data_IF_852844911973
#
_entry.id   IF_852844911973
#
_cell.length_a   1.000
_cell.length_b   1.000
_cell.length_c   1.000
_cell.angle_alpha   90.00
_cell.angle_beta   90.00
_cell.angle_gamma   90.00
#
_symmetry.space_group_name_H-M   'P 1'
#
loop_
_entity.id
_entity.type
_entity.pdbx_description
1 polymer ?
#
# COMPACT_ATOMS: atom_id res chain seq x y z
N UNK A 1 -121.65 132.95 -101.85
CA UNK A 1 -121.73 131.31 -101.54
C UNK A 1 -120.95 130.30 -101.47
N UNK A 2 -120.07 131.08 -102.94
CA UNK A 2 -119.59 130.28 -103.58
C UNK A 2 -117.67 130.29 -103.12
N UNK A 3 -117.42 131.40 -102.56
CA UNK A 3 -116.19 131.70 -101.79
C UNK A 3 -115.96 131.54 -100.77
N UNK A 4 -117.75 130.78 -99.74
CA UNK A 4 -117.56 130.34 -98.53
C UNK A 4 -117.05 128.72 -99.08
N UNK A 5 -117.62 128.13 -99.73
CA UNK A 5 -117.47 126.73 -100.12
C UNK A 5 -115.68 126.45 -100.48
N UNK A 6 -115.24 127.03 -100.96
CA UNK A 6 -114.22 126.83 -101.53
C UNK A 6 -113.01 127.03 -100.11
N UNK A 7 -113.43 128.29 -99.50
CA UNK A 7 -112.63 128.32 -97.90
C UNK A 7 -112.81 127.04 -96.99
N UNK A 8 -113.53 126.92 -97.03
CA UNK A 8 -113.98 125.28 -96.17
C UNK A 8 -113.40 124.41 -96.87
N UNK A 9 -113.50 123.66 -98.07
CA UNK A 9 -112.60 122.74 -98.58
C UNK A 9 -110.73 123.09 -98.43
N UNK A 10 -110.53 124.24 -98.83
CA UNK A 10 -109.32 124.53 -98.42
C UNK A 10 -108.69 124.92 -96.85
N UNK A 11 -109.31 124.87 -96.16
CA UNK A 11 -109.62 124.51 -94.62
C UNK A 11 -109.39 123.21 -94.12
N UNK A 12 -110.52 122.20 -94.74
CA UNK A 12 -110.18 121.01 -95.07
C UNK A 12 -109.20 120.24 -95.21
N UNK A 13 -109.05 120.50 -96.36
CA UNK A 13 -107.37 120.06 -97.26
C UNK A 13 -106.04 120.04 -96.44
N UNK A 14 -106.24 121.17 -95.27
CA UNK A 14 -104.56 122.10 -94.82
C UNK A 14 -105.07 120.98 -93.24
N UNK A 15 -105.94 120.55 -92.91
CA UNK A 15 -106.21 120.01 -91.60
C UNK A 15 -106.21 118.25 -92.00
N UNK A 16 -106.67 117.73 -93.43
CA UNK A 16 -106.05 116.70 -93.58
C UNK A 16 -104.64 116.61 -93.92
N UNK A 17 -103.77 117.85 -94.77
CA UNK A 17 -102.51 117.61 -94.46
C UNK A 17 -101.93 117.54 -93.20
N UNK A 18 -102.14 118.43 -92.05
CA UNK A 18 -101.79 118.83 -91.02
C UNK A 18 -101.43 117.16 -89.90
N UNK A 19 -102.70 116.53 -90.28
CA UNK A 19 -103.15 115.65 -89.76
C UNK A 19 -102.16 113.96 -90.43
N UNK A 20 -102.44 114.31 -91.72
CA UNK A 20 -101.32 113.80 -92.49
C UNK A 20 -99.98 113.70 -91.86
N UNK A 21 -99.10 115.16 -91.78
CA UNK A 21 -97.95 115.28 -91.54
C UNK A 21 -97.82 114.70 -89.96
N UNK A 22 -98.55 114.99 -88.90
CA UNK A 22 -98.71 114.39 -87.66
C UNK A 22 -98.49 112.83 -87.60
N UNK A 23 -99.76 112.30 -88.44
CA UNK A 23 -99.47 110.75 -88.72
C UNK A 23 -98.01 110.34 -89.09
N UNK A 24 -97.58 110.92 -90.36
CA UNK A 24 -96.40 110.45 -90.71
C UNK A 24 -95.41 110.55 -89.41
N UNK A 25 -95.30 111.65 -88.75
CA UNK A 25 -93.84 112.24 -87.92
C UNK A 25 -94.55 111.03 -86.91
N UNK A 26 -96.10 110.29 -86.33
CA UNK A 26 -95.86 108.92 -85.53
C UNK A 26 -95.70 107.78 -85.88
N UNK A 27 -95.55 107.71 -86.82
CA UNK A 27 -95.04 106.59 -87.89
C UNK A 27 -93.35 106.75 -87.98
N UNK A 28 -92.70 107.91 -88.29
CA UNK A 28 -91.45 108.24 -87.83
C UNK A 28 -90.57 107.72 -86.76
N UNK A 29 -91.83 107.87 -85.43
CA UNK A 29 -91.06 107.96 -84.37
C UNK A 29 -91.08 106.47 -84.06
N UNK A 30 -92.53 105.82 -84.60
CA UNK A 30 -92.77 104.33 -84.24
C UNK A 30 -91.41 103.41 -85.19
N UNK A 31 -91.26 103.65 -86.09
CA UNK A 31 -90.14 102.94 -86.85
C UNK A 31 -88.60 103.34 -86.34
N UNK A 32 -88.51 104.33 -85.44
CA UNK A 32 -87.20 105.06 -85.35
C UNK A 32 -86.86 104.37 -83.26
N UNK A 33 -88.28 103.68 -82.92
CA UNK A 33 -88.00 102.99 -81.79
C UNK A 33 -88.13 101.63 -81.69
N UNK A 34 -88.82 101.37 -82.74
CA UNK A 34 -88.68 99.83 -83.57
C UNK A 34 -87.23 99.78 -84.19
N UNK A 35 -86.29 100.53 -84.28
CA UNK A 35 -85.45 99.98 -84.76
C UNK A 35 -84.21 100.06 -83.75
N UNK A 36 -84.08 100.83 -83.24
CA UNK A 36 -83.91 101.25 -81.48
C UNK A 36 -83.95 99.80 -80.50
N UNK A 37 -85.24 99.38 -80.46
CA UNK A 37 -85.94 97.88 -79.91
C UNK A 37 -85.07 96.42 -81.09
N UNK A 38 -85.08 96.78 -82.10
CA UNK A 38 -84.45 96.07 -82.61
C UNK A 38 -82.46 95.53 -82.35
N UNK A 39 -81.86 96.82 -82.68
CA UNK A 39 -80.52 96.55 -82.09
C UNK A 39 -80.21 96.33 -81.03
N UNK A 40 -81.09 96.51 -79.67
CA UNK A 40 -81.09 96.71 -78.40
C UNK A 40 -81.47 94.32 -78.12
N UNK A 41 -82.41 94.09 -79.16
CA UNK A 41 -82.51 92.83 -79.07
C UNK A 41 -81.46 91.28 -79.71
N UNK A 42 -80.90 92.56 -80.79
CA UNK A 42 -80.28 91.69 -81.32
C UNK A 42 -78.53 92.04 -80.55
N UNK A 43 -78.24 92.58 -79.67
CA UNK A 43 -77.37 92.43 -78.61
C UNK A 43 -77.49 92.25 -77.28
N UNK A 44 -78.66 92.04 -77.17
CA UNK A 44 -78.98 90.70 -76.33
C UNK A 44 -79.30 88.89 -77.02
N UNK A 45 -79.15 89.28 -77.88
CA UNK A 45 -79.06 87.87 -78.34
C UNK A 45 -77.78 87.62 -78.54
N UNK A 46 -76.77 88.32 -78.70
CA UNK A 46 -75.35 87.99 -78.95
C UNK A 46 -74.67 87.64 -77.75
N UNK A 47 -75.26 88.68 -76.79
CA UNK A 47 -74.80 88.17 -75.11
C UNK A 47 -75.13 86.45 -74.59
N UNK A 48 -76.45 86.37 -75.21
CA UNK A 48 -77.65 85.11 -74.67
C UNK A 48 -76.14 84.01 -75.50
N UNK A 49 -75.83 84.40 -76.44
CA UNK A 49 -75.53 82.99 -77.06
C UNK A 49 -73.72 83.03 -76.49
N UNK A 50 -73.11 84.65 -76.45
CA UNK A 50 -71.82 84.13 -76.02
C UNK A 50 -71.97 83.98 -73.97
N UNK A 51 -72.70 84.07 -73.24
CA UNK A 51 -73.10 83.00 -72.30
C UNK A 51 -73.27 81.62 -72.11
N UNK A 52 -74.15 81.17 -72.70
CA UNK A 52 -74.20 79.95 -73.89
C UNK A 52 -73.16 79.32 -74.28
N UNK A 53 -72.58 79.83 -74.97
CA UNK A 53 -70.82 79.08 -75.27
C UNK A 53 -69.96 79.11 -73.95
N UNK A 54 -70.27 80.25 -72.68
CA UNK A 54 -68.93 80.26 -72.07
C UNK A 54 -69.43 78.91 -70.67
N UNK A 55 -70.88 78.26 -70.77
CA UNK A 55 -71.78 77.50 -69.65
C UNK A 55 -71.80 76.65 -70.36
N UNK A 56 -71.70 76.33 -71.72
CA UNK A 56 -71.49 74.33 -72.27
C UNK A 56 -70.22 74.06 -72.35
N UNK A 57 -68.87 75.50 -71.94
CA UNK A 57 -67.47 75.11 -72.06
C UNK A 57 -67.74 74.87 -70.39
N UNK A 58 -67.81 75.82 -69.44
CA UNK A 58 -68.43 75.04 -67.99
C UNK A 58 -68.71 74.10 -67.63
N UNK A 59 -69.28 73.44 -68.50
CA UNK A 59 -70.24 72.14 -68.71
C UNK A 59 -69.56 71.07 -68.73
N UNK A 60 -68.62 71.20 -69.96
CA UNK A 60 -67.76 70.40 -70.76
C UNK A 60 -67.00 69.76 -69.56
N UNK A 61 -65.92 71.46 -68.77
CA UNK A 61 -64.96 70.93 -67.92
C UNK A 61 -65.31 70.45 -66.66
N UNK A 62 -66.66 70.52 -66.28
CA UNK A 62 -67.30 70.22 -65.20
C UNK A 62 -67.43 68.22 -65.24
N UNK A 63 -68.10 68.00 -66.28
CA UNK A 63 -68.15 66.47 -66.62
C UNK A 63 -66.84 66.25 -67.04
N UNK A 64 -65.65 66.60 -67.38
CA UNK A 64 -64.17 66.09 -67.36
C UNK A 64 -63.79 66.06 -66.21
N UNK A 65 -64.06 66.88 -65.09
CA UNK A 65 -63.56 67.11 -63.72
C UNK A 65 -63.70 65.68 -62.67
N UNK A 66 -65.52 65.74 -62.99
CA UNK A 66 -66.46 64.82 -62.57
C UNK A 66 -65.73 63.02 -62.92
N UNK A 67 -65.56 62.94 -64.34
CA UNK A 67 -64.63 61.87 -65.06
C UNK A 67 -63.52 61.67 -64.23
N UNK A 68 -62.81 62.52 -64.37
CA UNK A 68 -61.34 62.32 -63.39
C UNK A 68 -61.25 62.13 -61.84
N UNK A 69 -62.21 62.88 -61.15
CA UNK A 69 -62.74 62.54 -59.73
C UNK A 69 -63.18 60.59 -60.03
N UNK A 70 -63.80 60.43 -60.50
CA UNK A 70 -64.35 58.76 -60.33
C UNK A 70 -63.34 57.58 -60.77
N UNK A 71 -62.35 58.82 -62.13
CA UNK A 71 -60.87 57.54 -62.62
C UNK A 71 -59.85 57.27 -61.43
N UNK A 72 -59.86 58.52 -60.56
CA UNK A 72 -59.34 58.68 -59.13
C UNK A 72 -59.82 57.97 -57.98
N UNK A 73 -60.55 58.25 -57.85
CA UNK A 73 -61.29 56.67 -56.80
C UNK A 73 -61.72 55.89 -57.16
N UNK A 74 -61.46 55.27 -58.49
CA UNK A 74 -61.12 53.59 -58.77
C UNK A 74 -59.88 52.88 -58.67
N UNK A 75 -59.05 54.04 -58.63
CA UNK A 75 -57.43 54.07 -58.60
C UNK A 75 -57.35 53.73 -57.23
N UNK A 76 -57.92 54.77 -56.39
CA UNK A 76 -58.04 54.70 -54.80
C UNK A 76 -58.36 53.31 -54.07
N UNK A 77 -59.61 53.12 -54.53
CA UNK A 77 -60.20 51.58 -53.74
C UNK A 77 -59.61 50.61 -54.74
N UNK A 78 -58.67 50.41 -55.68
CA UNK A 78 -57.94 49.14 -56.07
C UNK A 78 -56.55 49.42 -55.39
N UNK A 79 -56.14 50.24 -55.08
CA UNK A 79 -54.96 50.67 -54.10
C UNK A 79 -55.68 50.23 -52.35
N UNK A 80 -56.04 50.48 -52.22
CA UNK A 80 -56.69 50.46 -50.66
C UNK A 80 -56.60 48.98 -50.72
N UNK A 81 -57.70 48.29 -51.64
CA UNK A 81 -57.64 46.85 -51.46
C UNK A 81 -56.28 45.59 -51.70
N UNK A 82 -55.06 46.22 -52.36
CA UNK A 82 -54.11 46.26 -52.41
C UNK A 82 -53.12 46.43 -51.37
N UNK A 83 -53.55 47.46 -50.48
CA UNK A 83 -52.75 47.79 -49.41
C UNK A 83 -52.92 47.05 -48.49
N UNK A 84 -54.53 46.80 -48.66
CA UNK A 84 -54.93 45.15 -47.54
C UNK A 84 -54.13 44.09 -48.06
N UNK A 85 -54.00 43.65 -48.75
CA UNK A 85 -53.48 42.21 -49.26
C UNK A 85 -52.23 42.18 -48.86
N UNK A 86 -51.58 43.22 -48.77
CA UNK A 86 -50.32 43.04 -48.55
C UNK A 86 -50.02 43.43 -47.22
N UNK A 87 -50.82 44.02 -46.15
CA UNK A 87 -50.97 44.17 -45.25
C UNK A 87 -51.07 43.23 -44.36
N UNK A 88 -52.20 42.41 -44.98
CA UNK A 88 -52.34 40.89 -44.21
C UNK A 88 -51.34 39.48 -44.73
N UNK A 89 -50.84 39.85 -45.56
CA UNK A 89 -49.41 39.10 -46.23
C UNK A 89 -48.05 39.10 -45.40
N UNK A 90 -48.01 40.90 -44.81
CA UNK A 90 -46.86 40.66 -44.47
C UNK A 90 -47.37 40.26 -42.41
N UNK A 91 -48.46 40.43 -42.64
CA UNK A 91 -48.71 39.89 -40.86
C UNK A 91 -48.50 38.44 -40.54
N UNK A 92 -49.17 37.76 -41.68
CA UNK A 92 -48.67 35.99 -41.71
C UNK A 92 -47.02 35.92 -41.87
N UNK A 93 -46.50 36.84 -42.46
CA UNK A 93 -44.91 36.81 -42.68
C UNK A 93 -44.38 36.96 -41.30
N UNK A 94 -45.34 37.39 -40.42
CA UNK A 94 -44.42 38.44 -39.15
C UNK A 94 -44.58 36.91 -38.41
N UNK A 95 -46.15 36.56 -38.43
CA UNK A 95 -46.74 34.84 -37.68
C UNK A 95 -45.59 33.78 -37.96
N UNK A 96 -45.06 34.00 -39.35
CA UNK A 96 -44.50 32.77 -39.50
C UNK A 96 -43.22 32.96 -38.77
N UNK A 97 -42.26 33.97 -39.60
CA UNK A 97 -40.60 34.57 -38.87
C UNK A 97 -40.86 34.27 -37.16
N UNK A 98 -42.02 34.76 -35.91
CA UNK A 98 -41.75 34.22 -34.62
C UNK A 98 -41.66 32.83 -34.32
N UNK A 99 -42.71 31.97 -35.20
CA UNK A 99 -42.95 30.65 -35.03
C UNK A 99 -41.32 29.89 -35.37
N UNK A 100 -41.12 30.13 -36.53
CA UNK A 100 -39.39 29.93 -36.86
C UNK A 100 -38.39 30.38 -35.90
N UNK A 101 -38.42 31.49 -35.50
CA UNK A 101 -37.45 32.06 -34.33
C UNK A 101 -37.61 31.03 -33.07
N UNK A 102 -39.10 30.88 -32.72
CA UNK A 102 -39.42 29.50 -31.47
C UNK A 102 -39.15 28.48 -31.67
N UNK A 103 -39.26 27.94 -32.81
CA UNK A 103 -38.64 26.16 -33.13
C UNK A 103 -37.37 26.58 -33.30
N UNK A 104 -36.46 27.51 -33.83
CA UNK A 104 -34.57 27.47 -33.46
C UNK A 104 -34.26 27.16 -32.37
N UNK A 105 -35.56 28.30 -31.14
CA UNK A 105 -34.43 29.25 -29.89
C UNK A 105 -35.30 27.32 -28.90
N UNK A 106 -36.04 26.70 -29.37
CA UNK A 106 -36.56 25.04 -28.85
C UNK A 106 -35.30 24.30 -29.10
N UNK A 107 -34.22 24.31 -30.64
CA UNK A 107 -33.89 23.43 -31.04
C UNK A 107 -32.32 23.62 -30.23
N UNK A 108 -32.37 24.59 -30.23
CA UNK A 108 -30.86 25.03 -29.79
C UNK A 108 -30.96 24.47 -28.07
N UNK A 109 -31.92 24.96 -27.23
CA UNK A 109 -32.08 24.58 -25.74
C UNK A 109 -31.80 22.93 -25.90
N UNK A 110 -32.47 22.87 -26.76
CA UNK A 110 -32.54 20.67 -27.09
C UNK A 110 -30.81 20.57 -27.46
N UNK A 111 -30.21 20.93 -28.32
CA UNK A 111 -29.00 20.84 -28.61
C UNK A 111 -27.75 20.90 -27.60
N UNK A 112 -28.33 22.14 -26.51
CA UNK A 112 -27.59 22.28 -25.40
C UNK A 112 -27.42 21.27 -24.19
N UNK A 113 -28.90 20.70 -24.30
CA UNK A 113 -29.01 19.78 -23.25
C UNK A 113 -28.44 18.37 -23.77
N UNK A 114 -28.43 18.10 -24.85
CA UNK A 114 -27.78 17.19 -25.61
C UNK A 114 -26.69 16.69 -25.43
N UNK A 115 -25.84 17.94 -25.32
CA UNK A 115 -23.95 18.25 -25.48
C UNK A 115 -23.76 18.27 -23.81
N UNK A 116 -24.66 18.74 -22.87
CA UNK A 116 -24.61 18.26 -21.00
C UNK A 116 -24.23 16.79 -20.84
N UNK A 117 -25.33 16.28 -21.50
CA UNK A 117 -25.33 14.84 -21.37
C UNK A 117 -24.07 13.60 -22.19
N UNK A 118 -24.39 14.21 -23.32
CA UNK A 118 -22.85 13.50 -24.07
C UNK A 118 -21.02 14.05 -22.77
N UNK A 119 -21.13 15.29 -22.65
CA UNK A 119 -20.09 15.19 -21.77
C UNK A 119 -20.07 15.06 -20.28
N UNK A 120 -21.44 14.88 -19.99
CA UNK A 120 -21.60 13.62 -18.46
C UNK A 120 -21.19 12.15 -19.10
N UNK A 121 -21.37 11.54 -20.42
CA UNK A 121 -21.06 10.16 -20.81
C UNK A 121 -19.56 10.48 -20.81
N UNK A 122 -19.15 10.80 -21.66
CA UNK A 122 -17.85 11.10 -21.90
C UNK A 122 -16.68 11.17 -20.25
N UNK A 123 -17.25 11.80 -19.74
CA UNK A 123 -16.60 11.99 -17.89
C UNK A 123 -16.55 10.92 -17.10
N UNK A 124 -17.81 10.05 -17.56
CA UNK A 124 -18.12 8.73 -16.87
C UNK A 124 -17.66 7.32 -17.70
N UNK A 125 -17.12 7.75 -19.04
CA UNK A 125 -16.44 6.88 -19.53
C UNK A 125 -14.95 6.64 -19.53
N UNK A 126 -14.40 8.35 -19.15
CA UNK A 126 -13.35 8.40 -18.88
C UNK A 126 -13.03 7.83 -17.15
N UNK A 127 -14.07 8.28 -16.22
CA UNK A 127 -13.51 7.61 -15.04
C UNK A 127 -13.99 6.01 -14.95
N UNK A 128 -14.67 5.18 -15.56
CA UNK A 128 -14.41 4.09 -16.07
C UNK A 128 -13.40 3.34 -16.55
N UNK A 129 -12.41 4.13 -17.54
CA UNK A 129 -11.41 3.55 -17.89
C UNK A 129 -10.29 3.63 -16.94
N UNK A 130 -9.83 5.34 -15.86
CA UNK A 130 -9.04 4.47 -15.49
C UNK A 130 -9.21 3.99 -13.59
N UNK A 131 -10.27 3.48 -13.75
CA UNK A 131 -10.94 2.24 -12.43
C UNK A 131 -10.79 0.95 -13.00
N UNK A 132 -10.58 1.14 -14.22
CA UNK A 132 -10.17 -0.38 -15.08
C UNK A 132 -8.96 -0.34 -15.00
N UNK A 133 -8.24 0.39 -15.17
CA UNK A 133 -6.19 0.71 -15.49
C UNK A 133 -6.10 0.18 -13.65
N UNK A 134 -6.71 1.06 -13.03
CA UNK A 134 -6.32 0.76 -11.38
C UNK A 134 -7.33 -0.91 -11.35
N UNK A 135 -7.78 -1.30 -11.51
CA UNK A 135 -8.13 -2.98 -11.61
C UNK A 135 -7.25 -3.80 -11.85
N UNK A 136 -6.30 -3.57 -13.41
CA UNK A 136 -6.09 -4.33 -14.19
C UNK A 136 -4.42 -4.26 -12.91
N UNK A 137 -4.07 -2.56 -12.83
CA UNK A 137 -2.69 -3.08 -11.91
C UNK A 137 -2.76 -3.57 -10.76
N UNK A 138 -3.64 -3.56 -9.90
CA UNK A 138 -4.22 -4.30 -8.71
C UNK A 138 -4.19 -5.76 -8.51
N UNK A 139 -4.67 -6.05 -10.25
CA UNK A 139 -4.96 -7.74 -10.30
C UNK A 139 -3.23 -8.21 -10.18
N UNK A 140 -2.47 -7.47 -11.14
CA UNK A 140 -1.05 -7.75 -11.57
C UNK A 140 -0.35 -7.77 -10.44
N UNK A 141 -0.75 -6.82 -9.77
CA UNK A 141 0.35 -7.14 -8.53
C UNK A 141 -0.22 -8.25 -7.13
N UNK A 142 -1.31 -8.38 -7.32
CA UNK A 142 -1.90 -9.38 -6.22
C UNK A 142 -1.50 -10.83 -7.06
N UNK A 143 -1.27 -10.79 -8.76
CA UNK A 143 -1.03 -12.00 -9.19
C UNK A 143 0.73 -12.09 -8.69
N UNK A 144 1.40 -11.32 -8.83
CA UNK A 144 2.56 -11.14 -8.38
C UNK A 144 3.05 -11.48 -7.13
N UNK A 145 1.95 -10.90 -6.16
CA UNK A 145 2.25 -11.30 -4.82
C UNK A 145 1.67 -12.83 -4.16
N UNK A 146 0.89 -13.65 -4.98
CA UNK A 146 0.62 -14.56 -4.89
C UNK A 146 1.40 -15.54 -5.64
N UNK A 147 2.45 -14.98 -6.76
CA UNK A 147 3.39 -15.76 -7.45
C UNK A 147 4.75 -16.01 -6.13
N UNK A 148 4.91 -14.94 -5.58
CA UNK A 148 6.31 -14.65 -4.77
C UNK A 148 5.74 -15.63 -3.25
N UNK A 149 4.85 -15.46 -2.66
CA UNK A 149 3.89 -16.19 -1.29
C UNK A 149 3.93 -17.84 -2.34
N UNK A 150 3.92 -18.00 -3.44
CA UNK A 150 4.11 -20.09 -3.78
C UNK A 150 5.28 -20.13 -4.12
N UNK A 151 6.81 -19.56 -4.29
CA UNK A 151 7.84 -19.65 -4.46
C UNK A 151 8.21 -19.67 -2.75
N UNK A 152 7.76 -19.05 -2.20
CA UNK A 152 7.95 -18.76 -0.78
C UNK A 152 8.17 -20.07 -0.10
N UNK A 153 6.58 -20.64 -0.18
CA UNK A 153 5.91 -21.33 0.70
C UNK A 153 6.37 -22.68 -0.15
N UNK A 154 6.78 -23.03 -1.18
CA UNK A 154 7.99 -24.00 -1.82
C UNK A 154 9.17 -24.29 -1.68
N UNK A 155 9.79 -22.93 -1.41
CA UNK A 155 10.78 -23.02 -0.61
C UNK A 155 10.95 -23.26 0.73
N UNK A 156 10.31 -23.17 1.68
CA UNK A 156 9.71 -23.39 3.01
C UNK A 156 9.99 -24.98 2.88
N UNK A 157 8.52 -25.62 1.96
CA UNK A 157 8.26 -27.01 1.50
C UNK A 157 9.67 -27.95 1.77
N UNK A 158 10.28 -27.86 0.70
CA UNK A 158 12.02 -28.42 0.59
C UNK A 158 12.88 -28.33 1.83
N UNK A 159 12.95 -26.99 2.19
CA UNK A 159 13.57 -26.79 4.00
C UNK A 159 12.99 -27.75 4.97
N UNK A 160 11.47 -28.07 5.06
CA UNK A 160 11.04 -28.68 6.21
C UNK A 160 11.30 -29.92 5.38
N UNK A 161 11.48 -30.58 4.84
CA UNK A 161 11.84 -32.26 3.65
C UNK A 161 13.09 -32.44 4.16
N UNK A 162 13.98 -31.30 4.09
CA UNK A 162 15.68 -31.65 4.05
C UNK A 162 15.73 -31.65 6.03
N UNK A 163 14.90 -30.61 6.64
CA UNK A 163 14.91 -30.86 7.96
C UNK A 163 14.52 -32.15 8.60
N UNK A 164 13.50 -32.77 8.02
CA UNK A 164 12.82 -33.96 8.74
C UNK A 164 13.83 -35.26 8.01
N UNK A 165 14.80 -35.21 6.92
CA UNK A 165 15.71 -36.09 6.91
C UNK A 165 16.76 -36.23 7.60
N UNK A 166 17.34 -35.24 8.12
CA UNK A 166 17.87 -34.42 9.19
C UNK A 166 17.69 -35.05 10.39
N UNK A 167 16.71 -35.08 11.17
CA UNK A 167 15.88 -35.50 12.35
C UNK A 167 15.75 -36.60 11.92
N UNK A 168 15.47 -37.69 11.15
CA UNK A 168 15.19 -39.16 10.85
C UNK A 168 17.00 -39.71 11.11
N UNK A 169 18.14 -38.82 10.54
CA UNK A 169 19.31 -39.62 10.81
C UNK A 169 19.87 -39.19 11.63
N UNK A 170 19.22 -38.44 12.77
CA UNK A 170 19.60 -37.90 14.05
C UNK A 170 19.84 -38.96 15.22
N UNK A 171 17.82 -39.25 14.61
CA UNK A 171 17.15 -40.15 15.58
C UNK A 171 17.30 -41.62 15.49
N UNK A 172 17.86 -42.10 14.19
CA UNK A 172 18.63 -43.37 13.71
C UNK A 172 20.43 -43.65 14.89
N UNK A 173 20.67 -42.05 14.60
CA UNK A 173 21.92 -42.34 15.67
C UNK A 173 22.02 -42.50 16.85
N UNK A 174 20.77 -41.80 17.30
CA UNK A 174 20.70 -41.81 18.98
C UNK A 174 20.41 -43.33 19.20
N UNK A 175 18.89 -43.67 18.48
CA UNK A 175 18.99 -45.33 18.83
C UNK A 175 20.03 -45.94 18.74
N UNK A 176 21.16 -46.15 17.58
CA UNK A 176 22.12 -46.88 17.44
C UNK A 176 23.03 -46.32 18.58
N UNK A 177 23.35 -45.23 19.61
CA UNK A 177 24.67 -45.04 20.47
C UNK A 177 23.72 -45.20 21.74
N UNK A 178 22.25 -45.46 21.98
CA UNK A 178 21.21 -45.68 22.89
C UNK A 178 21.77 -47.78 22.78
N UNK A 179 21.39 -48.19 21.81
CA UNK A 179 21.96 -49.51 21.52
C UNK A 179 23.25 -50.12 22.17
N UNK A 180 23.87 -49.36 21.90
CA UNK A 180 25.45 -49.56 22.20
C UNK A 180 26.34 -49.21 23.13
N UNK A 181 25.52 -47.85 23.95
CA UNK A 181 25.83 -47.99 25.62
C UNK A 181 25.09 -49.08 26.28
N UNK A 182 23.88 -49.81 25.91
CA UNK A 182 22.84 -51.03 26.52
C UNK A 182 24.10 -52.19 26.36
N UNK A 183 24.79 -52.39 25.20
CA UNK A 183 25.59 -53.51 24.91
C UNK A 183 26.62 -53.38 25.57
N UNK A 184 27.94 -51.83 25.86
CA UNK A 184 28.50 -52.19 26.60
C UNK A 184 28.02 -52.25 28.43
N UNK A 185 27.19 -51.71 28.97
CA UNK A 185 26.94 -51.77 30.05
C UNK A 185 26.71 -53.00 29.90
N UNK A 186 25.99 -53.96 29.27
CA UNK A 186 25.90 -55.22 29.57
C UNK A 186 27.06 -56.25 30.28
N UNK A 187 28.79 -55.46 28.75
CA UNK A 187 29.87 -56.37 28.55
C UNK A 187 30.32 -55.69 30.39
N UNK A 188 30.22 -54.70 30.33
CA UNK A 188 31.14 -53.95 31.96
C UNK A 188 30.55 -54.79 32.96
N UNK A 189 28.91 -55.46 33.14
CA UNK A 189 28.65 -55.80 33.64
C UNK A 189 28.79 -57.48 34.07
N UNK A 190 29.25 -58.03 32.97
CA UNK A 190 29.69 -59.55 32.60
C UNK A 190 31.09 -59.21 32.82
N UNK A 191 31.53 -58.04 32.82
CA UNK A 191 33.39 -58.13 33.32
C UNK A 191 33.21 -58.42 33.85
N UNK A 192 32.65 -57.04 35.17
CA UNK A 192 32.55 -57.19 36.65
C UNK A 192 32.49 -58.24 37.07
N UNK A 193 31.42 -59.08 36.76
CA UNK A 193 30.98 -60.57 37.42
C UNK A 193 32.15 -61.53 37.17
N UNK A 194 32.55 -61.32 36.25
CA UNK A 194 33.83 -61.98 35.92
C UNK A 194 35.47 -61.68 36.97
N UNK A 195 35.30 -60.90 37.06
CA UNK A 195 36.04 -60.27 37.85
C UNK A 195 36.40 -60.16 39.30
N UNK A 196 34.65 -59.94 39.73
CA UNK A 196 34.96 -60.57 40.96
C UNK A 196 34.95 -62.14 40.97
N UNK A 197 34.20 -62.97 40.23
CA UNK A 197 34.94 -64.11 40.58
C UNK A 197 35.89 -64.55 40.73
N UNK A 198 36.78 -64.27 39.69
CA UNK A 198 38.48 -64.04 39.67
C UNK A 198 38.96 -63.96 41.16
N UNK A 199 38.32 -62.43 41.72
CA UNK A 199 38.67 -62.32 43.02
C UNK A 199 38.41 -63.22 43.62
N UNK A 200 37.07 -64.28 43.55
CA UNK A 200 36.84 -64.88 44.65
C UNK A 200 37.67 -66.08 44.48
N UNK A 201 38.17 -66.50 43.92
CA UNK A 201 39.16 -67.63 43.04
C UNK A 201 40.28 -67.30 43.75
N UNK A 202 40.88 -66.47 43.35
CA UNK A 202 41.92 -65.80 44.03
C UNK A 202 42.48 -65.86 45.37
N UNK A 203 41.16 -65.28 45.95
CA UNK A 203 41.24 -65.39 47.45
C UNK A 203 41.08 -66.46 48.41
N UNK A 204 40.47 -67.55 47.29
CA UNK A 204 40.58 -69.55 47.94
C UNK A 204 42.07 -70.02 47.29
N UNK A 205 42.75 -69.55 46.65
CA UNK A 205 43.75 -69.71 46.12
C UNK A 205 44.72 -69.33 47.29
N UNK A 206 44.94 -68.42 47.68
CA UNK A 206 45.86 -67.72 48.75
C UNK A 206 45.27 -68.28 50.17
N UNK A 207 44.17 -68.66 50.41
CA UNK A 207 43.73 -69.58 51.60
C UNK A 207 44.23 -70.62 51.74
N UNK A 208 44.26 -71.62 49.82
CA UNK A 208 44.83 -73.36 49.76
C UNK A 208 46.32 -72.64 49.98
N UNK A 209 47.46 -71.81 49.65
CA UNK A 209 48.27 -71.56 49.78
C UNK A 209 48.89 -71.32 51.14
N UNK A 210 48.11 -70.60 52.28
CA UNK A 210 48.21 -70.19 53.40
C UNK A 210 47.72 -71.86 54.26
N UNK A 211 46.92 -72.75 53.60
CA UNK A 211 47.13 -73.60 54.56
C UNK A 211 48.42 -74.68 54.69
N UNK A 212 48.89 -74.80 52.68
CA UNK A 212 49.80 -75.29 52.21
C UNK A 212 51.07 -75.00 52.98
N UNK A 213 51.34 -73.30 53.01
CA UNK A 213 52.52 -72.80 54.08
C UNK A 213 52.39 -73.15 55.70
N UNK A 214 51.22 -73.52 56.01
CA UNK A 214 50.90 -73.84 57.56
C UNK A 214 51.38 -74.91 57.39
N UNK A 215 51.08 -76.10 56.80
CA UNK A 215 51.70 -77.60 56.76
C UNK A 215 53.01 -77.42 56.48
N UNK A 216 53.12 -76.92 55.59
CA UNK A 216 54.82 -76.52 55.10
C UNK A 216 55.97 -76.57 56.39
N UNK A 217 55.39 -75.21 57.18
CA UNK A 217 56.23 -75.09 58.87
C UNK A 217 55.89 -76.20 59.11
N UNK A 218 54.67 -76.69 59.34
CA UNK A 218 54.70 -78.33 60.20
C UNK A 218 55.42 -78.86 60.05
N UNK A 219 55.94 -79.46 58.54
CA UNK A 219 56.57 -80.59 58.36
C UNK A 219 58.07 -80.00 58.08
N UNK A 220 58.34 -78.37 58.97
CA UNK A 220 59.91 -78.39 58.48
C UNK A 220 60.15 -78.40 59.92
N UNK A 221 59.18 -78.15 61.06
CA UNK A 221 58.83 -78.38 62.62
C UNK A 221 59.27 -79.60 62.55
N UNK A 222 58.54 -80.34 62.06
CA UNK A 222 58.78 -81.63 62.09
C UNK A 222 59.99 -82.28 61.81
N UNK A 223 60.61 -81.93 60.70
CA UNK A 223 61.91 -82.49 59.98
C UNK A 223 62.80 -81.44 61.08
N UNK A 224 63.04 -80.46 61.27
CA UNK A 224 63.76 -80.20 62.64
C UNK A 224 64.18 -80.74 63.97
N UNK A 225 62.54 -81.28 64.68
CA UNK A 225 62.59 -81.76 65.42
C UNK A 225 62.87 -83.44 65.76
N UNK A 226 62.60 -83.73 63.78
CA UNK A 226 63.56 -85.54 63.56
C UNK A 226 65.23 -85.30 63.76
N UNK A 227 65.66 -84.19 63.32
CA UNK A 227 66.64 -84.04 63.18
C UNK A 227 67.53 -84.01 64.66
N UNK A 228 66.84 -83.06 65.30
CA UNK A 228 67.28 -82.76 66.86
C UNK A 228 66.92 -84.39 67.82
N UNK A 229 65.92 -84.99 67.52
CA UNK A 229 65.96 -86.52 67.82
C UNK A 229 67.24 -86.93 67.26
N UNK A 230 67.77 -86.92 66.14
CA UNK A 230 69.25 -87.63 65.24
C UNK A 230 70.23 -87.55 66.31
N UNK A 231 70.76 -86.19 66.85
CA UNK A 231 71.50 -85.38 67.40
C UNK A 231 71.69 -86.06 68.78
N UNK A 232 70.56 -86.49 69.53
CA UNK A 232 70.28 -86.50 70.95
C UNK A 232 70.35 -88.04 70.89
N UNK A 233 70.66 -89.01 69.74
CA UNK A 233 70.97 -90.36 69.72
C UNK A 233 72.31 -90.46 69.58
N UNK A 234 73.11 -89.30 69.17
CA UNK A 234 74.46 -89.76 68.92
C UNK A 234 75.68 -88.65 69.89
N UNK A 235 75.23 -88.39 70.83
CA UNK A 235 75.66 -87.59 72.28
C UNK A 235 76.18 -88.31 73.51
N UNK A 236 75.85 -89.90 72.95
CA UNK A 236 76.25 -90.34 74.66
C UNK A 236 77.28 -91.47 74.39
N UNK A 237 77.91 -91.31 72.87
CA UNK A 237 79.13 -92.24 72.62
C UNK A 237 80.44 -91.26 72.95
N UNK A 238 81.49 -91.38 73.55
CA UNK A 238 82.79 -91.14 73.19
C UNK A 238 83.19 -89.94 73.37
N UNK A 239 83.19 -89.29 75.09
CA UNK A 239 84.23 -88.83 75.21
C UNK A 239 85.92 -88.75 75.23
N UNK A 240 86.73 -88.25 74.37
CA UNK A 240 87.94 -88.53 74.25
C UNK A 240 88.68 -87.17 73.59
N UNK A 241 89.52 -86.05 74.21
CA UNK A 241 90.49 -85.37 73.68
C UNK A 241 89.49 -84.05 73.64
N UNK A 242 89.61 -83.15 75.04
CA UNK A 242 90.64 -82.29 75.11
C UNK A 242 91.19 -81.03 74.30
N UNK A 243 90.68 -80.13 73.97
CA UNK A 243 90.96 -78.52 74.57
C UNK A 243 91.83 -78.31 74.04
N UNK A 244 91.70 -76.69 73.22
CA UNK A 244 92.92 -75.68 72.57
C UNK A 244 92.46 -75.07 71.39
N UNK A 245 92.11 -73.88 70.77
CA UNK A 245 92.24 -72.33 71.72
C UNK A 245 91.43 -71.29 70.76
N UNK A 246 90.91 -70.26 70.81
CA UNK A 246 90.09 -69.02 70.18
C UNK A 246 91.36 -68.42 69.43
N UNK A 247 90.26 -67.94 68.35
CA UNK A 247 90.76 -66.87 68.28
C UNK A 247 89.63 -66.14 66.91
N UNK A 248 88.58 -65.66 66.99
CA UNK A 248 88.37 -63.96 67.29
C UNK A 248 88.99 -63.00 66.00
N UNK A 249 87.87 -62.92 65.09
CA UNK A 249 87.63 -61.27 64.84
C UNK A 249 86.77 -61.38 63.47
N UNK A 250 86.12 -60.97 63.59
CA UNK A 250 85.09 -59.02 63.64
C UNK A 250 85.33 -59.26 62.10
N UNK A 251 84.37 -58.44 61.16
CA UNK A 251 83.12 -57.75 61.02
C UNK A 251 82.11 -57.71 60.19
N UNK A 252 81.31 -57.43 59.89
CA UNK A 252 80.64 -56.09 59.99
C UNK A 252 79.00 -56.05 60.32
N UNK A 253 78.58 -55.06 60.96
CA UNK A 253 78.54 -53.84 61.18
C UNK A 253 78.58 -53.25 59.61
N UNK A 254 78.71 -53.14 58.44
CA UNK A 254 78.38 -52.90 57.68
C UNK A 254 76.52 -52.60 57.18
N UNK A 255 75.75 -53.82 57.51
CA UNK A 255 74.45 -53.77 56.87
C UNK A 255 73.61 -53.51 58.07
N UNK A 256 73.94 -53.35 59.29
CA UNK A 256 73.06 -52.40 60.26
C UNK A 256 72.83 -50.52 59.53
N UNK A 257 74.46 -49.78 59.24
CA UNK A 257 74.45 -49.04 58.85
C UNK A 257 73.29 -48.23 57.50
N UNK A 258 73.00 -49.45 56.69
CA UNK A 258 72.40 -48.92 55.33
C UNK A 258 70.94 -49.45 55.73
N UNK A 259 70.47 -49.97 56.58
CA UNK A 259 69.22 -50.00 56.86
C UNK A 259 68.63 -49.12 57.95
N UNK A 260 69.29 -48.46 58.40
CA UNK A 260 68.96 -47.12 59.40
C UNK A 260 69.28 -45.74 58.47
N UNK A 261 69.73 -45.79 57.09
CA UNK A 261 70.19 -44.80 56.35
C UNK A 261 69.08 -45.18 55.49
N UNK A 262 68.30 -45.74 55.38
CA UNK A 262 67.43 -46.26 54.28
C UNK A 262 66.00 -45.70 54.81
N UNK A 263 65.59 -46.58 56.17
CA UNK A 263 64.61 -46.08 57.64
C UNK A 263 64.63 -44.36 57.51
N UNK A 264 66.07 -43.98 57.64
CA UNK A 264 65.87 -42.31 57.73
C UNK A 264 65.26 -41.52 56.41
N UNK A 265 65.25 -41.93 55.29
CA UNK A 265 64.82 -41.59 53.69
C UNK A 265 63.75 -41.76 53.83
N UNK A 266 62.92 -42.93 54.12
CA UNK A 266 61.59 -43.03 53.98
C UNK A 266 60.78 -42.34 54.95
N UNK A 267 61.96 -41.75 56.17
CA UNK A 267 61.31 -41.40 57.41
C UNK A 267 61.00 -39.01 56.48
N UNK A 268 62.22 -39.53 56.01
CA UNK A 268 61.90 -38.01 55.49
C UNK A 268 60.85 -37.46 54.55
N UNK A 269 60.80 -38.61 53.40
CA UNK A 269 59.30 -38.43 52.33
C UNK A 269 58.01 -38.17 53.06
N UNK A 270 57.99 -38.95 54.43
CA UNK A 270 56.81 -38.26 54.67
C UNK A 270 56.84 -36.87 56.02
N UNK A 271 57.86 -36.48 55.96
CA UNK A 271 57.88 -35.45 56.67
C UNK A 271 57.68 -34.36 55.99
N UNK A 272 56.96 -32.80 56.20
CA UNK A 272 56.43 -31.69 55.42
C UNK A 272 57.83 -31.30 54.92
N UNK A 273 57.27 -30.91 54.01
CA UNK A 273 58.46 -30.23 53.08
C UNK A 273 59.20 -28.55 53.33
N UNK A 274 58.01 -28.08 54.17
CA UNK A 274 57.98 -26.79 54.41
C UNK A 274 58.61 -26.53 55.86
N UNK A 275 58.19 -27.11 57.07
CA UNK A 275 58.59 -27.69 58.56
C UNK A 275 59.70 -28.51 58.77
N UNK A 276 60.10 -29.62 57.54
CA UNK A 276 61.08 -30.66 58.32
C UNK A 276 60.59 -31.16 58.88
N UNK A 277 59.35 -30.91 60.10
CA UNK A 277 59.54 -31.72 61.59
C UNK A 277 58.13 -32.57 61.74
N UNK A 278 57.07 -32.15 60.94
CA UNK A 278 55.68 -32.28 61.38
C UNK A 278 55.44 -33.45 59.93
N UNK A 279 54.64 -34.98 60.26
CA UNK A 279 54.39 -35.51 59.13
C UNK A 279 53.62 -34.39 57.85
N UNK A 280 53.39 -35.28 57.04
CA UNK A 280 52.34 -35.11 55.99
C UNK A 280 51.27 -35.81 56.77
N UNK A 281 49.93 -34.45 56.84
CA UNK A 281 48.93 -35.02 56.95
C UNK A 281 47.57 -33.89 56.32
N UNK A 282 47.86 -33.41 55.15
CA UNK A 282 47.12 -32.75 54.45
C UNK A 282 47.42 -32.38 53.04
N UNK A 283 46.28 -32.15 52.17
CA UNK A 283 46.99 -32.16 50.38
C UNK A 283 45.87 -31.10 50.34
N UNK A 284 46.39 -30.65 48.99
CA UNK A 284 45.88 -29.77 48.26
C UNK A 284 45.09 -30.01 47.61
N UNK A 285 43.97 -30.44 46.74
CA UNK A 285 43.19 -30.78 46.08
C UNK A 285 43.57 -30.43 44.50
N UNK A 286 43.87 -28.94 44.31
CA UNK A 286 44.24 -28.18 43.06
C UNK A 286 45.81 -28.82 42.21
N UNK A 287 46.41 -29.24 43.37
CA UNK A 287 47.84 -30.11 42.51
C UNK A 287 48.33 -30.98 43.60
N UNK A 288 47.50 -31.71 44.24
CA UNK A 288 48.03 -32.77 45.16
C UNK A 288 49.48 -33.12 45.65
N UNK A 289 49.41 -32.23 45.68
CA UNK A 289 51.19 -31.89 46.90
C UNK A 289 50.16 -31.84 48.29
N UNK A 290 51.33 -32.70 48.70
CA UNK A 290 50.96 -32.71 50.62
C UNK A 290 52.47 -32.11 51.73
N UNK A 291 51.20 -31.39 52.34
CA UNK A 291 52.15 -30.74 53.88
C UNK A 291 51.77 -30.85 54.95
N UNK A 292 52.50 -30.79 56.39
CA UNK A 292 51.49 -30.47 57.46
C UNK A 292 50.59 -29.71 57.47
N UNK A 293 49.28 -30.00 58.36
CA UNK A 293 48.43 -29.15 58.23
C UNK A 293 48.63 -27.58 58.77
N UNK A 294 49.83 -27.44 59.76
CA UNK A 294 50.17 -26.15 60.06
C UNK A 294 50.89 -25.54 59.01
N UNK A 295 51.84 -25.64 58.42
CA UNK A 295 52.48 -25.23 57.47
C UNK A 295 51.07 -24.21 56.45
N UNK A 296 50.52 -25.34 56.11
CA UNK A 296 49.27 -24.69 55.08
C UNK A 296 48.24 -24.02 55.98
N UNK A 297 47.95 -24.26 57.26
CA UNK A 297 47.08 -22.90 57.53
C UNK A 297 48.23 -21.30 57.98
N UNK A 298 49.36 -21.57 57.98
CA UNK A 298 50.47 -20.66 57.96
C UNK A 298 50.29 -19.96 57.01
N UNK A 299 50.67 -20.65 56.01
CA UNK A 299 50.40 -19.89 54.33
C UNK A 299 49.02 -19.24 54.01
N UNK A 300 47.66 -19.86 54.59
CA UNK A 300 46.50 -19.25 54.19
C UNK A 300 46.41 -17.90 55.44
N UNK A 301 46.87 -17.74 57.14
CA UNK A 301 46.84 -16.48 57.27
C UNK A 301 47.25 -15.69 57.33
N UNK A 302 48.79 -15.67 56.36
CA UNK A 302 49.98 -14.56 55.92
C UNK A 302 49.18 -14.59 54.67
N UNK A 303 48.16 -14.94 54.22
CA UNK A 303 47.56 -14.59 52.52
C UNK A 303 48.57 -14.84 51.61
N UNK A 304 49.53 -15.65 51.66
CA UNK A 304 49.98 -16.36 50.54
C UNK A 304 49.79 -17.92 50.31
N UNK A 305 48.63 -17.31 49.60
CA UNK A 305 47.94 -18.39 49.00
C UNK A 305 48.34 -19.27 47.61
N UNK A 306 49.58 -19.83 47.65
CA UNK A 306 50.63 -20.54 46.66
C UNK A 306 51.19 -21.84 47.36
N UNK A 307 50.83 -22.84 46.38
CA UNK A 307 52.09 -24.09 47.06
C UNK A 307 53.01 -23.70 47.09
N UNK A 308 53.77 -24.15 48.51
CA UNK A 308 55.29 -24.39 48.65
C UNK A 308 55.87 -25.19 47.62
N UNK A 309 55.00 -26.31 46.72
CA UNK A 309 55.99 -26.93 45.67
C UNK A 309 56.00 -26.48 44.37
N UNK A 310 54.57 -26.23 44.42
CA UNK A 310 54.74 -25.72 42.80
C UNK A 310 54.17 -24.19 42.47
N UNK A 311 54.05 -23.51 43.37
CA UNK A 311 53.11 -22.14 43.14
C UNK A 311 51.29 -21.91 42.87
N UNK A 312 51.32 -22.53 42.28
CA UNK A 312 49.48 -22.97 41.77
C UNK A 312 48.80 -22.44 43.06
N UNK A 313 47.94 -21.61 43.12
CA UNK A 313 46.91 -20.94 43.59
C UNK A 313 46.06 -22.37 44.62
N UNK A 314 45.82 -21.49 45.56
CA UNK A 314 44.89 -22.78 46.78
C UNK A 314 43.90 -22.11 47.17
N UNK A 315 42.85 -22.21 47.52
CA UNK A 315 42.00 -21.94 48.99
C UNK A 315 41.86 -22.73 49.76
N UNK A 316 41.09 -22.49 50.95
CA UNK A 316 40.73 -22.73 52.02
C UNK A 316 39.35 -24.09 51.53
N UNK A 317 38.29 -23.90 50.63
CA UNK A 317 38.06 -25.26 50.30
C UNK A 317 38.63 -26.31 49.57
N UNK A 318 40.18 -25.90 48.76
CA UNK A 318 41.05 -26.89 48.28
C UNK A 318 41.95 -27.51 49.39
N UNK A 319 41.78 -27.50 50.73
CA UNK A 319 42.92 -28.01 51.82
C UNK A 319 42.01 -29.15 52.41
N UNK A 320 42.11 -30.54 52.00
CA UNK A 320 41.26 -31.74 52.64
C UNK A 320 43.00 -32.50 53.71
N UNK A 321 42.36 -32.91 54.83
CA UNK A 321 43.40 -33.56 55.88
C UNK A 321 43.35 -34.82 55.74
N UNK A 322 44.46 -35.61 55.41
CA UNK A 322 44.69 -37.03 55.45
C UNK A 322 44.78 -37.72 56.34
N UNK A 323 44.76 -39.47 56.62
CA UNK A 323 45.28 -39.82 57.62
C UNK A 323 45.94 -41.32 57.23
N UNK A 324 47.31 -40.99 57.52
CA UNK A 324 48.00 -42.08 56.69
C UNK A 324 48.48 -43.11 57.85
N UNK A 325 47.83 -44.19 58.02
CA UNK A 325 47.79 -45.58 58.75
C UNK A 325 49.13 -46.37 58.14
#
# INVERSE_FOLDING_TARGET
ELAAVKKLSAAEREKDMVHLRLKKDQCEKVEAELEEAKSLNEGLILEVESLSATFEELTTQGQRLLKQIGEKEDANAKLMSTHIKLNQQQQQQREEVRALEARVSQSLQLQRLQDDLVQRTNAREAAIETRLHQLEDAQDSLHQQVSEAKAEAAAERVRAAELGEKLDKVEASLVAAQTRCSELAKKAEDESAAAARAKEDQQAALRRLGRAQKTHVKLEAAAQAAAEAAAQAAAAAAKNEQLQSADLTTKSAADVYLLEEEVKELKTMLRCSVCQDRRKNTVLTKCFHMFCRECVQENLKIRSRKCPACGRMFGQDDVRTIWLT
#
